data_IF_344918242147
#
_entry.id   IF_344918242147
#
_cell.length_a   1.000
_cell.length_b   1.000
_cell.length_c   1.000
_cell.angle_alpha   90.00
_cell.angle_beta   90.00
_cell.angle_gamma   90.00
#
_symmetry.space_group_name_H-M   'P 1'
#
loop_
_entity.id
_entity.type
_entity.pdbx_description
1 polymer ?
#
# COMPACT_ATOMS: atom_id res chain seq x y z
N UNK A 1 6.86 8.63 -22.40
CA UNK A 1 5.66 9.08 -21.46
C UNK A 1 4.40 7.92 -21.89
N UNK A 2 4.20 6.95 -22.84
CA UNK A 2 3.96 5.83 -22.83
C UNK A 2 3.99 5.69 -20.96
N UNK A 3 4.56 5.42 -20.11
CA UNK A 3 4.26 4.77 -19.01
C UNK A 3 3.44 4.96 -18.11
N UNK A 4 2.53 6.26 -18.26
CA UNK A 4 1.69 6.80 -18.10
C UNK A 4 0.90 5.97 -18.06
N UNK A 5 0.21 5.53 -19.12
CA UNK A 5 -0.67 4.77 -19.44
C UNK A 5 -0.99 3.46 -18.73
N UNK A 6 0.17 3.23 -18.37
CA UNK A 6 0.33 1.77 -17.56
C UNK A 6 -0.50 1.91 -15.91
N UNK A 7 -0.22 3.37 -15.68
CA UNK A 7 -0.37 3.35 -14.47
C UNK A 7 -1.29 4.41 -14.19
N UNK A 8 -2.40 4.09 -12.92
CA UNK A 8 -3.94 4.08 -12.58
C UNK A 8 -3.69 5.81 -12.42
N UNK A 9 -4.53 6.46 -13.18
CA UNK A 9 -3.66 8.15 -13.00
C UNK A 9 -4.29 8.40 -11.44
N UNK A 10 -5.39 7.85 -11.21
CA UNK A 10 -6.46 8.43 -9.90
C UNK A 10 -5.51 7.91 -9.00
N UNK A 11 -4.92 6.88 -8.90
CA UNK A 11 -4.09 6.25 -7.94
C UNK A 11 -2.64 7.26 -7.80
N UNK A 12 -2.14 7.70 -8.71
CA UNK A 12 -1.24 8.02 -8.78
C UNK A 12 -0.85 9.26 -8.60
N UNK A 13 -2.33 10.41 -8.83
CA UNK A 13 -1.77 11.81 -8.30
C UNK A 13 -2.98 11.86 -7.09
N UNK A 14 -3.43 10.81 -6.21
CA UNK A 14 -3.85 10.37 -5.07
C UNK A 14 -2.38 10.36 -4.30
N UNK A 15 -1.76 9.36 -4.43
CA UNK A 15 -0.67 9.45 -3.81
C UNK A 15 0.26 10.52 -4.07
N UNK A 16 0.73 10.77 -4.58
CA UNK A 16 1.43 12.44 -5.05
C UNK A 16 1.17 13.37 -4.16
N UNK A 17 -0.36 13.63 -4.18
CA UNK A 17 -1.20 14.81 -3.65
C UNK A 17 -1.01 14.34 -2.00
N UNK A 18 -1.19 13.38 -1.61
CA UNK A 18 -1.18 13.54 -0.45
C UNK A 18 0.35 13.42 0.22
N UNK A 19 1.38 12.37 -0.63
CA UNK A 19 2.66 12.84 -0.48
C UNK A 19 3.23 14.13 -0.07
N UNK A 20 3.02 14.75 -0.77
CA UNK A 20 3.37 16.07 -0.58
C UNK A 20 2.36 17.18 0.39
N UNK A 21 1.50 16.92 -0.07
CA UNK A 21 0.59 16.84 2.35
C UNK A 21 1.56 16.61 3.19
N UNK A 22 2.37 15.90 3.10
CA UNK A 22 2.98 14.83 4.45
C UNK A 22 4.02 15.47 3.99
N UNK A 23 4.66 15.83 3.30
CA UNK A 23 6.63 16.08 3.33
C UNK A 23 6.09 17.78 4.16
N UNK A 24 5.02 18.27 3.99
CA UNK A 24 4.82 19.71 4.57
C UNK A 24 4.51 19.17 6.05
N UNK A 25 4.07 18.22 6.31
CA UNK A 25 3.33 18.01 7.91
C UNK A 25 4.10 16.88 8.31
N UNK A 26 4.36 16.44 9.40
CA UNK A 26 5.28 15.16 9.56
C UNK A 26 4.55 14.05 9.57
N UNK A 27 5.32 13.53 8.36
CA UNK A 27 4.95 12.00 7.74
C UNK A 27 5.38 10.74 8.61
N UNK A 28 6.60 11.42 9.30
CA UNK A 28 6.93 9.88 10.32
C UNK A 28 5.94 9.47 11.02
N UNK A 29 4.98 9.79 11.37
CA UNK A 29 3.67 8.92 11.71
C UNK A 29 3.34 8.12 10.84
N UNK A 30 3.52 8.27 9.89
CA UNK A 30 2.93 6.93 8.98
C UNK A 30 4.08 5.77 9.20
N UNK A 31 5.21 6.41 9.46
CA UNK A 31 6.77 5.16 9.72
C UNK A 31 6.73 4.53 10.84
N UNK A 32 6.90 5.76 11.97
CA UNK A 32 7.41 5.66 13.03
C UNK A 32 7.36 4.47 14.00
N UNK A 33 5.75 4.78 14.33
CA UNK A 33 5.27 4.07 15.19
C UNK A 33 4.10 2.92 14.47
N UNK A 34 4.58 2.23 13.49
CA UNK A 34 4.02 1.05 13.27
C UNK A 34 4.28 0.25 13.48
N UNK A 35 3.25 -1.26 13.83
CA UNK A 35 3.63 -2.42 14.47
C UNK A 35 3.83 -3.90 13.09
N UNK A 36 4.57 -3.52 12.39
CA UNK A 36 5.82 -4.09 11.19
C UNK A 36 5.66 -5.29 11.47
N UNK A 37 6.22 -5.84 13.15
CA UNK A 37 6.18 -6.90 13.05
C UNK A 37 5.31 -8.12 13.07
N UNK A 38 4.43 -7.24 13.30
CA UNK A 38 2.88 -8.16 13.43
C UNK A 38 2.15 -8.53 12.10
N UNK A 39 2.97 -8.14 10.91
CA UNK A 39 2.18 -8.02 9.20
C UNK A 39 3.16 -9.62 9.16
N UNK A 40 2.09 -10.62 8.50
CA UNK A 40 2.42 -11.75 7.70
C UNK A 40 2.47 -11.60 6.52
N UNK A 41 3.71 -12.23 6.10
CA UNK A 41 3.68 -12.77 4.86
C UNK A 41 3.24 -12.37 3.82
N UNK A 42 1.94 -13.00 3.78
CA UNK A 42 0.85 -12.54 2.75
C UNK A 42 0.48 -11.01 2.95
N UNK A 43 0.08 -10.55 4.04
CA UNK A 43 0.23 -9.42 4.21
C UNK A 43 1.27 -8.49 3.54
N UNK A 44 2.34 -8.71 3.85
CA UNK A 44 3.47 -7.40 3.06
C UNK A 44 3.03 -7.57 1.74
N UNK A 45 2.72 -9.11 1.00
CA UNK A 45 2.49 -9.13 -0.41
C UNK A 45 1.45 -8.34 -1.19
N UNK A 46 0.55 -8.60 -0.09
CA UNK A 46 -1.08 -7.54 -0.68
C UNK A 46 -0.11 -6.08 -0.66
N UNK A 47 0.16 -5.42 0.38
CA UNK A 47 1.28 -4.31 0.42
C UNK A 47 2.03 -3.97 -0.23
N UNK A 48 2.43 -4.64 -0.88
CA UNK A 48 3.43 -4.24 -2.69
C UNK A 48 2.71 -4.27 -3.18
N UNK A 49 1.60 -4.99 -3.68
CA UNK A 49 0.91 -4.63 -4.59
C UNK A 49 0.26 -3.62 -4.62
N UNK A 50 -0.59 -3.32 -3.22
CA UNK A 50 -1.10 -1.43 -3.60
C UNK A 50 -0.24 -0.61 -3.86
N UNK A 51 1.31 -0.49 -3.08
CA UNK A 51 1.91 0.06 -3.69
C UNK A 51 1.80 0.57 -5.04
N UNK A 52 1.83 -0.98 -5.87
CA UNK A 52 1.92 -0.50 -7.13
C UNK A 52 1.05 -0.40 -8.46
N UNK A 53 -0.41 0.28 -7.17
CA UNK A 53 -1.73 0.26 -7.70
C UNK A 53 -2.47 -0.83 -8.11
N UNK A 54 -2.27 -1.86 -7.41
CA UNK A 54 -3.27 -3.27 -8.03
C UNK A 54 -4.06 -3.08 -7.03
N UNK A 55 -5.37 -3.23 -8.38
CA UNK A 55 -6.91 -3.21 -7.68
C UNK A 55 -7.18 -4.65 -7.26
N UNK A 56 -8.23 -4.58 -6.57
CA UNK A 56 -8.48 -5.99 -5.22
C UNK A 56 -8.28 -7.18 -6.39
N UNK A 57 -8.94 -6.67 -7.88
CA UNK A 57 -9.48 -8.17 -8.37
C UNK A 57 -7.66 -8.55 -8.73
N UNK A 58 -6.97 -7.85 -9.41
CA UNK A 58 -4.96 -8.02 -9.41
C UNK A 58 -4.30 -8.98 -8.38
N UNK A 59 -5.31 -8.35 -7.21
CA UNK A 59 -4.43 -8.67 -6.06
C UNK A 59 -4.71 -9.92 -6.01
N UNK A 60 -6.24 -10.65 -5.28
CA UNK A 60 -6.81 -11.63 -5.94
C UNK A 60 -6.08 -12.95 -6.54
N UNK A 61 -5.96 -12.33 -8.26
CA UNK A 61 -5.54 -13.14 -8.85
C UNK A 61 -4.24 -13.42 -8.70
N UNK A 62 -3.33 -12.50 -7.97
CA UNK A 62 -1.66 -12.59 -8.14
C UNK A 62 -1.78 -13.54 -7.24
N UNK A 63 -2.36 -13.06 -6.04
CA UNK A 63 -1.92 -13.95 -4.92
C UNK A 63 -2.97 -15.52 -4.86
N UNK A 64 -3.75 -15.60 -5.56
CA UNK A 64 -4.82 -16.51 -5.70
C UNK A 64 -6.03 -16.33 -4.37
N UNK A 65 -6.78 -15.57 -4.01
CA UNK A 65 -7.13 -15.20 -3.26
C UNK A 65 -8.94 -14.83 -4.01
N UNK A 66 -9.39 -14.64 -3.25
CA UNK A 66 -11.02 -14.32 -3.99
C UNK A 66 -10.62 -12.52 -3.63
N UNK A 67 -11.60 -11.93 -4.41
CA UNK A 67 -11.52 -10.54 -3.66
C UNK A 67 -11.70 -9.75 -2.14
N UNK A 68 -13.20 -10.93 -2.06
CA UNK A 68 -13.70 -10.57 -0.36
C UNK A 68 -12.48 -10.76 0.59
N UNK A 69 -11.48 -11.78 0.66
CA UNK A 69 -10.33 -12.14 1.17
C UNK A 69 -9.39 -10.86 0.89
N UNK A 70 -9.12 -10.32 0.14
CA UNK A 70 -8.13 -9.47 -0.08
C UNK A 70 -8.72 -8.19 0.54
N UNK A 71 -10.10 -7.67 0.39
CA UNK A 71 -10.54 -6.70 0.92
C UNK A 71 -10.81 -7.02 3.06
N UNK A 72 -10.54 -8.08 3.06
CA UNK A 72 -11.03 -8.78 4.63
C UNK A 72 -9.45 -8.49 4.93
N UNK A 73 -8.15 -8.68 4.58
CA UNK A 73 -6.59 -8.03 4.41
C UNK A 73 -6.65 -7.38 4.81
N UNK A 74 -6.78 -6.09 3.85
CA UNK A 74 -7.03 -4.89 3.49
C UNK A 74 -7.47 -3.94 4.77
N UNK A 75 -8.65 -4.67 5.05
CA UNK A 75 -8.66 -4.15 6.39
C UNK A 75 -8.13 -4.48 7.64
N UNK A 76 -7.75 -5.46 7.43
CA UNK A 76 -7.00 -5.78 8.76
C UNK A 76 -5.13 -5.52 8.65
N UNK A 77 -4.68 -5.31 7.46
CA UNK A 77 -4.06 -4.28 7.47
C UNK A 77 -3.97 -3.03 7.97
N UNK A 78 -4.65 -2.84 7.43
CA UNK A 78 -5.33 -0.53 7.41
C UNK A 78 -5.09 -0.52 9.19
N UNK A 79 -5.52 -1.38 10.00
CA UNK A 79 -5.71 -1.76 11.68
C UNK A 79 -4.67 -1.71 12.16
N UNK A 80 -3.98 -2.43 11.65
CA UNK A 80 -2.88 -3.20 12.57
C UNK A 80 -1.78 -1.87 12.28
N UNK A 81 -1.59 -1.41 10.96
CA UNK A 81 -0.61 -0.25 11.10
C UNK A 81 -1.51 1.61 11.16
N UNK A 82 -2.65 1.47 12.03
CA UNK A 82 -3.79 2.55 12.17
C UNK A 82 -3.52 3.46 11.23
N UNK A 83 -3.83 2.87 9.68
CA UNK A 83 -3.95 3.85 8.49
C UNK A 83 -5.33 3.95 8.64
N UNK A 84 -5.68 5.20 7.76
CA UNK A 84 -7.12 5.31 7.28
C UNK A 84 -7.70 4.52 6.48
N UNK A 85 -6.78 4.45 5.60
CA UNK A 85 -7.81 3.74 3.50
C UNK A 85 -6.62 3.50 2.90
N UNK A 86 -6.68 3.12 1.77
CA UNK A 86 -5.74 2.54 1.06
C UNK A 86 -4.60 3.05 0.65
N UNK A 87 -5.35 4.44 -0.24
CA UNK A 87 -3.96 5.46 -0.87
C UNK A 87 -3.18 5.86 0.56
N UNK A 88 -3.54 5.82 2.31
CA UNK A 88 -2.41 5.95 2.95
C UNK A 88 -1.75 4.75 2.96
N UNK A 89 -1.70 3.58 3.12
CA UNK A 89 -1.05 2.24 2.71
C UNK A 89 -0.15 2.15 1.64
N UNK A 90 -0.62 2.96 0.34
CA UNK A 90 -0.02 2.78 -0.45
C UNK A 90 1.49 4.11 -0.23
N UNK A 91 0.88 4.86 0.26
CA UNK A 91 2.27 5.82 0.41
C UNK A 91 2.79 5.32 1.51
N UNK A 92 2.42 4.70 2.79
CA UNK A 92 3.21 4.02 3.87
C UNK A 92 4.13 2.77 2.75
N UNK A 93 3.63 2.37 2.33
CA UNK A 93 4.37 1.28 1.45
C UNK A 93 5.47 1.90 0.95
N UNK A 94 5.48 2.72 0.07
CA UNK A 94 6.50 3.93 -0.81
C UNK A 94 7.63 4.41 0.70
N UNK A 95 7.39 4.53 1.69
CA UNK A 95 8.16 4.89 2.38
C UNK A 95 9.00 4.25 3.66
N UNK A 96 8.36 2.81 3.55
CA UNK A 96 9.17 2.05 4.08
C UNK A 96 10.09 0.68 3.17
N UNK A 97 9.41 1.28 1.37
CA UNK A 97 10.60 0.34 0.56
C UNK A 97 9.76 -1.34 0.90
N UNK A 98 8.57 -1.03 0.89
CA UNK A 98 8.03 -2.48 0.49
C UNK A 98 8.12 -3.90 -0.02
N UNK A 99 8.69 -3.49 -1.21
CA UNK A 99 9.18 -4.32 -2.18
C UNK A 99 10.35 -4.93 -1.63
N UNK A 100 11.74 -3.74 -1.80
CA UNK A 100 12.63 -3.95 -1.10
C UNK A 100 13.12 -5.06 0.27
N UNK A 101 11.87 -4.76 1.13
CA UNK A 101 11.97 -6.11 2.04
C UNK A 101 11.51 -7.44 1.67
N UNK A 102 10.29 -7.75 0.29
CA UNK A 102 10.16 -8.62 0.28
C UNK A 102 11.23 -9.72 -0.40
N UNK A 103 12.31 -9.26 -0.48
CA UNK A 103 13.64 -9.94 -0.50
C UNK A 103 14.18 -10.00 -2.21
N UNK A 104 13.75 -8.80 -2.89
CA UNK A 104 14.12 -8.20 -4.28
C UNK A 104 15.82 -7.36 -4.17
#
# INVERSE_FOLDING_TARGET
YNGWAMINPDIATKVLRLFSQMAQADYSILVGDKNVDELTKTEWKIIAQVEMGASNKEIAEALKLSEGTVRNYLSTILNKLDLRDRTQLAIWAVQTNVRKRLGT
#
